data_IF_861186324441
#
_entry.id   IF_861186324441
#
_cell.length_a   1.000
_cell.length_b   1.000
_cell.length_c   1.000
_cell.angle_alpha   90.00
_cell.angle_beta   90.00
_cell.angle_gamma   90.00
#
_symmetry.space_group_name_H-M   'P 1'
#
loop_
_entity.id
_entity.type
_entity.pdbx_description
1 polymer ?
#
# COMPACT_ATOMS: atom_id res chain seq x y z
N UNK A 1 -4.79 -21.55 -8.72
CA UNK A 1 -3.36 -20.52 -7.65
C UNK A 1 -2.57 -21.92 -6.96
N UNK A 2 -1.40 -21.84 -6.61
CA UNK A 2 -1.15 -23.13 -5.72
C UNK A 2 -0.98 -22.35 -4.15
N UNK A 3 -1.50 -23.16 -3.28
CA UNK A 3 -1.07 -22.95 -1.59
C UNK A 3 -0.02 -23.16 -1.41
N UNK A 4 0.44 -22.66 -0.83
CA UNK A 4 1.75 -23.11 -0.32
C UNK A 4 1.98 -23.17 1.19
N UNK A 5 2.51 -24.01 2.20
CA UNK A 5 2.25 -23.82 3.72
C UNK A 5 3.75 -23.60 3.41
N UNK A 6 3.72 -21.97 4.32
CA UNK A 6 5.47 -21.66 4.04
C UNK A 6 5.98 -22.02 5.65
N UNK A 7 5.03 -22.10 6.90
CA UNK A 7 5.33 -22.45 8.41
C UNK A 7 4.17 -22.98 8.89
N UNK A 8 4.51 -24.14 9.78
CA UNK A 8 3.22 -24.70 10.46
C UNK A 8 3.72 -24.63 11.78
N UNK A 9 3.22 -24.43 12.85
CA UNK A 9 3.40 -25.14 14.16
C UNK A 9 2.08 -25.27 15.02
N UNK A 10 2.35 -25.85 16.03
CA UNK A 10 0.78 -26.20 16.96
C UNK A 10 -0.30 -25.10 17.12
N UNK A 11 0.13 -24.21 17.28
CA UNK A 11 -0.37 -22.58 17.21
C UNK A 11 -0.70 -21.33 16.17
N UNK A 12 0.21 -22.05 15.30
CA UNK A 12 -0.19 -21.22 14.06
C UNK A 12 0.38 -21.54 12.67
N UNK A 13 -0.32 -21.19 11.61
CA UNK A 13 -0.23 -21.57 10.34
C UNK A 13 0.51 -20.62 9.10
N UNK A 14 1.61 -20.32 8.58
CA UNK A 14 1.40 -19.29 7.66
C UNK A 14 1.26 -19.77 6.14
N UNK A 15 0.09 -19.33 5.77
CA UNK A 15 0.01 -20.04 4.56
C UNK A 15 0.13 -18.94 3.63
N UNK A 16 0.40 -18.94 2.16
CA UNK A 16 0.89 -18.18 1.59
C UNK A 16 0.56 -19.15 -0.06
N UNK A 17 0.27 -18.19 -1.67
CA UNK A 17 -0.10 -18.52 -2.59
C UNK A 17 1.03 -17.68 -3.78
N UNK A 18 1.53 -18.87 -4.35
CA UNK A 18 1.51 -17.77 -6.26
C UNK A 18 0.68 -16.91 -6.71
N UNK A 19 1.19 -16.11 -6.90
CA UNK A 19 0.20 -15.21 -8.11
C UNK A 19 1.04 -15.69 -9.29
N UNK A 20 0.09 -15.33 -10.01
CA UNK A 20 0.48 -14.84 -11.93
C UNK A 20 1.27 -13.38 -11.81
N UNK A 21 0.76 -12.60 -10.99
CA UNK A 21 1.28 -11.12 -10.90
C UNK A 21 2.67 -11.38 -10.68
N UNK A 22 3.57 -12.25 -10.22
CA UNK A 22 4.95 -12.30 -9.80
C UNK A 22 4.53 -12.17 -8.17
N UNK A 23 3.64 -11.86 -7.40
CA UNK A 23 3.86 -11.81 -5.29
C UNK A 23 3.46 -13.43 -4.97
N UNK A 24 4.08 -13.18 -3.91
CA UNK A 24 3.48 -14.52 -3.30
C UNK A 24 3.19 -13.50 -1.88
N UNK A 25 2.13 -13.67 -1.60
CA UNK A 25 1.60 -13.34 -0.11
C UNK A 25 1.12 -14.19 0.56
N UNK A 26 0.88 -14.29 1.92
CA UNK A 26 0.35 -15.11 3.00
C UNK A 26 0.05 -14.28 3.97
N UNK A 27 -0.42 -15.36 4.85
CA UNK A 27 -1.35 -14.42 6.19
C UNK A 27 -0.85 -15.60 7.01
N UNK A 28 -0.84 -14.85 8.21
CA UNK A 28 -0.79 -16.08 9.87
C UNK A 28 -1.67 -16.27 10.37
N UNK A 29 -2.24 -17.41 10.01
CA UNK A 29 -3.32 -18.02 10.86
C UNK A 29 -3.09 -18.31 12.28
N UNK A 30 -3.47 -18.04 13.24
CA UNK A 30 -3.55 -18.28 14.85
C UNK A 30 -4.73 -19.35 14.65
N UNK A 31 -4.17 -20.32 15.48
CA UNK A 31 -5.16 -21.59 16.16
C UNK A 31 -6.93 -20.93 17.31
N UNK A 32 -7.77 -21.34 16.77
CA UNK A 32 -8.53 -20.11 17.75
C UNK A 32 -9.61 -18.99 17.03
N UNK A 33 -8.91 -18.10 16.09
CA UNK A 33 -9.31 -17.52 14.81
C UNK A 33 -10.26 -17.62 14.13
N UNK A 34 -11.33 -16.44 14.09
CA UNK A 34 -12.44 -17.39 13.26
C UNK A 34 -12.22 -17.47 11.32
N UNK A 35 -11.20 -16.00 11.10
CA UNK A 35 -11.15 -16.12 9.86
C UNK A 35 -9.49 -14.51 9.27
N UNK A 36 -8.40 -15.01 9.01
CA UNK A 36 -7.65 -13.96 8.89
C UNK A 36 -7.48 -13.99 7.22
N UNK A 37 -7.83 -12.64 6.98
CA UNK A 37 -7.64 -12.14 5.30
C UNK A 37 -6.92 -11.47 4.99
N UNK A 38 -6.39 -11.36 3.88
CA UNK A 38 -5.32 -10.28 3.29
C UNK A 38 -6.09 -9.79 2.19
N UNK A 39 -6.13 -8.55 1.96
CA UNK A 39 -6.19 -7.80 0.32
C UNK A 39 -4.88 -8.17 -0.34
N UNK A 40 -4.71 -8.87 -1.65
CA UNK A 40 -3.44 -8.69 -2.18
C UNK A 40 -3.09 -7.78 -3.50
N UNK A 41 -2.20 -6.83 -3.44
CA UNK A 41 -2.32 -5.42 -4.78
C UNK A 41 -2.86 -6.08 -6.04
N UNK A 42 -2.62 -7.03 -6.32
CA UNK A 42 -3.47 -7.40 -7.65
C UNK A 42 -5.35 -7.63 -7.74
N UNK A 43 -5.73 -6.94 -6.36
CA UNK A 43 -7.14 -6.73 -6.64
C UNK A 43 -7.38 -8.49 -6.04
N UNK A 44 -7.05 -9.33 -5.57
CA UNK A 44 -7.13 -10.67 -4.82
C UNK A 44 -7.24 -10.63 -3.30
N UNK A 45 -8.56 -11.03 -3.21
CA UNK A 45 -8.68 -11.03 -2.26
C UNK A 45 -7.58 -13.24 -1.46
N UNK A 46 -7.74 -13.01 -0.03
CA UNK A 46 -7.09 -14.21 0.21
C UNK A 46 -7.29 -14.11 1.56
N UNK A 47 -7.89 -15.47 1.97
CA UNK A 47 -8.45 -15.96 3.16
C UNK A 47 -8.47 -17.36 4.40
N UNK A 48 -8.23 -17.45 5.03
CA UNK A 48 -8.08 -18.81 5.92
C UNK A 48 -8.29 -19.12 6.96
N UNK A 49 -8.99 -19.98 7.24
CA UNK A 49 -9.51 -20.20 8.31
C UNK A 49 -10.83 -21.49 8.42
N UNK A 50 -11.66 -21.45 9.35
CA UNK A 50 -12.41 -22.90 9.66
C UNK A 50 -13.66 -22.68 8.47
N UNK A 51 -14.13 -21.26 8.26
CA UNK A 51 -14.92 -21.01 7.21
C UNK A 51 -14.69 -20.20 6.13
N UNK A 52 -13.40 -20.01 5.43
CA UNK A 52 -12.66 -19.05 4.26
C UNK A 52 -13.87 -18.91 3.41
N UNK A 53 -14.34 -19.67 3.01
CA UNK A 53 -15.39 -19.79 1.59
C UNK A 53 -16.37 -19.05 2.11
N UNK A 54 -17.08 -18.97 3.31
CA UNK A 54 -18.36 -18.06 3.85
C UNK A 54 -17.99 -16.50 3.78
N UNK A 55 -16.56 -15.77 3.68
CA UNK A 55 -16.55 -14.78 3.79
C UNK A 55 -16.02 -13.82 1.88
N UNK A 56 -15.96 -14.60 1.32
CA UNK A 56 -15.69 -14.25 -0.55
C UNK A 56 -16.70 -13.99 -0.85
N UNK A 57 -16.77 -12.60 -1.37
CA UNK A 57 -18.12 -12.16 -2.21
C UNK A 57 -17.55 -11.77 -3.66
N UNK A 58 -18.47 -12.38 -4.30
CA UNK A 58 -17.85 -12.80 -5.65
C UNK A 58 -18.22 -11.30 -6.78
N UNK A 59 -17.20 -11.36 -7.08
CA UNK A 59 -17.47 -9.77 -7.72
C UNK A 59 -17.43 -10.06 -9.48
N UNK A 60 -18.13 -9.11 -10.35
CA UNK A 60 -17.64 -9.26 -11.45
C UNK A 60 -16.10 -9.72 -12.19
N UNK A 61 -15.90 -11.03 -13.18
CA UNK A 61 -14.28 -11.14 -13.14
C UNK A 61 -13.61 -11.92 -12.64
N UNK A 62 -14.11 -11.61 -10.96
CA UNK A 62 -13.66 -12.37 -10.17
C UNK A 62 -13.95 -14.12 -9.72
N UNK A 63 -13.23 -14.63 -10.04
CA UNK A 63 -13.45 -16.28 -9.72
C UNK A 63 -13.14 -16.88 -8.40
N UNK A 64 -13.94 -17.38 -7.53
CA UNK A 64 -13.71 -18.07 -6.32
C UNK A 64 -12.71 -19.30 -6.38
N UNK A 65 -12.13 -19.07 -5.60
CA UNK A 65 -11.14 -20.66 -5.70
C UNK A 65 -11.29 -20.65 -4.09
N UNK A 66 -10.80 -22.63 -4.02
CA UNK A 66 -11.63 -22.98 -2.42
C UNK A 66 -10.83 -24.20 -2.32
N UNK A 67 -9.33 -24.18 -1.21
CA UNK A 67 -8.51 -25.23 -0.80
C UNK A 67 -8.50 -25.57 0.20
N UNK A 68 -8.93 -26.78 1.14
CA UNK A 68 -8.98 -27.22 2.09
C UNK A 68 -8.07 -28.32 2.84
N UNK A 69 -7.50 -27.85 3.82
CA UNK A 69 -6.01 -28.31 4.14
C UNK A 69 -6.15 -28.85 5.89
N UNK A 70 -5.97 -29.97 6.45
CA UNK A 70 -5.62 -30.19 7.78
C UNK A 70 -4.59 -29.16 8.39
N UNK A 71 -4.71 -28.51 9.91
CA UNK A 71 -3.56 -27.88 10.28
C UNK A 71 -3.03 -29.02 11.25
N UNK A 72 -1.98 -28.44 11.58
CA UNK A 72 -0.69 -29.64 12.71
C UNK A 72 -1.55 -30.07 13.92
N UNK A 73 -2.67 -29.24 14.42
CA UNK A 73 -3.35 -29.56 15.20
C UNK A 73 -5.04 -30.54 15.18
N UNK A 74 -4.54 -30.78 13.77
CA UNK A 74 -5.83 -31.76 13.40
C UNK A 74 -7.43 -31.19 13.20
N UNK A 75 -7.11 -29.56 13.18
CA UNK A 75 -8.19 -28.79 12.54
C UNK A 75 -8.44 -28.49 11.16
N UNK A 76 -9.47 -28.92 10.57
CA UNK A 76 -9.91 -28.63 9.09
C UNK A 76 -10.01 -27.25 8.88
N UNK A 77 -9.23 -26.55 7.88
CA UNK A 77 -9.27 -25.38 7.39
C UNK A 77 -9.10 -25.17 6.13
N UNK A 78 -9.84 -23.74 5.75
CA UNK A 78 -10.31 -23.50 4.76
C UNK A 78 -9.41 -22.04 4.22
N UNK A 79 -8.81 -22.48 3.36
CA UNK A 79 -8.19 -21.64 1.98
C UNK A 79 -8.91 -20.88 0.80
N UNK A 80 -9.43 -19.75 0.52
CA UNK A 80 -10.31 -19.54 -0.06
C UNK A 80 -9.67 -17.74 -0.64
N UNK A 81 -9.92 -17.85 -2.37
CA UNK A 81 -9.25 -16.78 -2.91
C UNK A 81 -10.24 -16.26 -3.98
N UNK A 82 -10.27 -14.93 -4.06
CA UNK A 82 -11.10 -14.34 -5.50
C UNK A 82 -9.67 -14.22 -6.64
N UNK A 83 -9.60 -14.79 -7.70
CA UNK A 83 -8.95 -14.61 -8.28
C UNK A 83 -9.57 -13.78 -9.61
N UNK A 84 -9.04 -12.64 -9.94
CA UNK A 84 -9.52 -11.91 -10.93
C UNK A 84 -8.49 -11.64 -12.15
N UNK A 85 -8.80 -10.57 -13.07
CA UNK A 85 -8.02 -10.31 -14.50
C UNK A 85 -6.95 -9.34 -13.31
N UNK A 86 -6.00 -9.43 -12.98
CA UNK A 86 -4.60 -8.93 -12.58
C UNK A 86 -4.53 -6.94 -13.07
N UNK A 87 -4.94 -6.25 -12.14
CA UNK A 87 -4.98 -4.72 -12.43
C UNK A 87 -3.60 -4.25 -12.40
N UNK A 88 -2.85 -4.77 -11.78
CA UNK A 88 -0.95 -4.38 -11.86
C UNK A 88 -0.36 -4.82 -12.60
N UNK A 89 0.27 -4.14 -13.15
CA UNK A 89 1.93 -4.31 -14.06
C UNK A 89 2.76 -4.11 -12.83
N UNK A 90 3.95 -4.01 -13.10
CA UNK A 90 5.34 -4.32 -12.18
C UNK A 90 5.37 -2.61 -12.01
N UNK A 91 5.48 -2.24 -10.57
CA UNK A 91 5.86 -1.02 -10.02
C UNK A 91 4.67 0.09 -9.46
N UNK A 92 4.37 0.01 -8.57
CA UNK A 92 3.38 0.90 -7.86
C UNK A 92 3.11 1.40 -6.61
N UNK A 93 4.21 1.66 -5.99
CA UNK A 93 3.74 2.37 -4.39
C UNK A 93 2.97 2.57 -3.88
N UNK A 94 2.17 1.32 -3.06
CA UNK A 94 0.78 2.13 -2.39
C UNK A 94 1.32 2.00 -0.77
N UNK A 95 1.18 3.07 -0.26
CA UNK A 95 1.15 3.41 1.26
C UNK A 95 0.03 3.17 2.14
N UNK A 96 -0.46 2.46 2.71
CA UNK A 96 -1.28 2.05 3.48
C UNK A 96 -1.78 3.83 4.33
N UNK A 97 -2.03 4.55 3.98
CA UNK A 97 -3.26 5.89 4.82
C UNK A 97 -4.26 5.28 4.90
N UNK A 98 -5.25 5.85 6.19
CA UNK A 98 -5.86 5.62 6.45
C UNK A 98 -7.24 6.88 6.10
N UNK A 99 -8.19 6.61 5.35
CA UNK A 99 -9.32 7.65 5.35
C UNK A 99 -9.65 8.90 5.21
N UNK A 100 -10.20 9.29 3.84
CA UNK A 100 -10.76 10.25 3.50
C UNK A 100 -10.30 11.51 3.31
N UNK A 101 -9.33 12.27 2.76
CA UNK A 101 -10.18 13.76 2.33
C UNK A 101 -9.56 13.94 1.13
N UNK A 102 -10.36 15.18 0.09
CA UNK A 102 -10.70 15.42 -1.22
C UNK A 102 -8.99 15.28 -2.24
N UNK A 103 -8.88 14.91 -3.42
CA UNK A 103 -7.70 15.19 -4.28
C UNK A 103 -7.43 16.59 -4.13
N UNK A 104 -6.23 16.80 -3.42
CA UNK A 104 -5.65 18.09 -3.24
C UNK A 104 -4.28 17.81 -4.19
N UNK A 105 -3.74 18.84 -4.65
CA UNK A 105 -2.81 18.71 -6.00
C UNK A 105 -1.84 18.77 -4.83
N UNK A 106 -0.62 18.20 -4.50
CA UNK A 106 0.43 18.23 -4.07
C UNK A 106 1.18 18.92 -4.92
N UNK A 107 1.93 19.70 -3.79
CA UNK A 107 3.08 20.20 -4.45
C UNK A 107 4.35 19.82 -4.14
N UNK A 108 5.80 20.45 -5.11
CA UNK A 108 7.12 19.90 -4.55
C UNK A 108 7.82 20.98 -4.26
N UNK A 109 8.24 20.38 -3.11
CA UNK A 109 9.59 21.44 -2.51
C UNK A 109 10.56 21.53 -3.24
N UNK A 110 10.87 22.88 -3.80
CA UNK A 110 12.39 22.83 -5.38
C UNK A 110 13.52 22.77 -4.29
N UNK A 111 13.70 22.76 -3.43
CA UNK A 111 15.17 22.84 -2.33
C UNK A 111 15.36 21.14 -1.99
N UNK A 112 14.46 20.31 -1.29
CA UNK A 112 14.44 19.19 -0.83
C UNK A 112 13.78 18.03 -2.15
N UNK A 113 12.81 18.54 -2.52
CA UNK A 113 12.32 17.61 -3.58
C UNK A 113 11.32 16.98 -3.06
N UNK A 114 11.02 16.88 -1.65
CA UNK A 114 9.39 16.73 -1.13
C UNK A 114 8.36 16.70 -1.10
N UNK A 115 7.45 16.16 -1.25
CA UNK A 115 5.80 15.92 -1.75
C UNK A 115 5.58 16.85 -0.05
N UNK A 116 4.54 18.14 -0.55
CA UNK A 116 4.11 19.14 -0.07
C UNK A 116 2.35 19.20 0.30
N UNK A 117 1.92 18.82 1.30
CA UNK A 117 0.48 19.73 1.15
C UNK A 117 0.25 21.31 0.99
N UNK A 118 -0.05 22.05 -0.28
CA UNK A 118 -0.13 23.13 -0.37
C UNK A 118 -0.74 24.03 0.55
N UNK A 119 -2.14 23.58 1.06
CA UNK A 119 -2.75 24.38 1.98
C UNK A 119 -2.34 24.20 3.24
N UNK A 120 -1.66 22.93 3.85
CA UNK A 120 -1.16 23.12 5.25
C UNK A 120 -0.12 23.51 5.09
N UNK A 121 0.69 24.15 3.97
CA UNK A 121 2.21 24.92 4.17
C UNK A 121 1.41 25.97 4.02
N UNK A 122 0.64 26.54 3.12
CA UNK A 122 0.38 28.05 3.80
C UNK A 122 -0.41 28.35 4.79
N UNK A 123 -1.37 27.09 5.75
CA UNK A 123 -1.90 27.36 6.77
C UNK A 123 -0.34 27.58 7.67
N UNK A 124 0.80 27.19 7.63
CA UNK A 124 1.97 26.79 8.08
C UNK A 124 2.68 28.08 7.98
N UNK A 125 2.25 29.01 6.50
CA UNK A 125 3.32 30.02 6.51
C UNK A 125 4.70 29.34 5.66
N UNK A 126 4.44 28.10 5.64
CA UNK A 126 5.70 27.80 4.79
C UNK A 126 5.54 27.36 3.22
N UNK A 127 4.72 29.22 2.76
CA UNK A 127 4.68 29.15 1.15
C UNK A 127 5.14 30.49 0.91
N UNK A 128 5.91 30.80 -0.23
CA UNK A 128 6.55 32.17 -0.89
C UNK A 128 6.31 32.28 -2.18
N UNK A 129 6.20 33.39 -2.43
CA UNK A 129 5.70 34.47 -3.68
C UNK A 129 7.07 34.69 -4.57
N UNK A 130 7.16 33.47 -5.69
CA UNK A 130 8.23 34.02 -6.68
C UNK A 130 8.05 34.10 -7.95
N UNK A 131 8.20 35.11 -8.75
CA UNK A 131 8.07 35.39 -9.79
C UNK A 131 5.84 34.82 -10.26
N UNK A 132 5.57 35.64 -9.50
CA UNK A 132 4.32 35.00 -9.18
C UNK A 132 3.85 33.74 -9.09
N UNK A 133 4.32 33.19 -8.81
CA UNK A 133 4.05 31.56 -8.25
C UNK A 133 4.26 31.59 -7.07
N UNK A 134 3.42 30.66 -6.54
CA UNK A 134 3.63 30.45 -5.20
C UNK A 134 4.30 28.96 -5.11
N UNK A 135 5.51 28.92 -4.14
CA UNK A 135 5.91 28.13 -4.05
C UNK A 135 5.72 27.46 -2.22
N UNK A 136 6.15 25.99 -1.89
CA UNK A 136 5.75 25.42 -1.08
C UNK A 136 6.91 25.00 -0.05
N UNK A 137 7.46 25.07 0.67
CA UNK A 137 8.28 24.25 1.84
C UNK A 137 7.78 23.24 2.43
N UNK A 138 8.58 21.90 3.08
CA UNK A 138 8.75 20.93 3.85
C UNK A 138 8.72 21.68 4.92
N UNK A 139 9.54 22.35 5.51
CA UNK A 139 9.76 23.10 6.69
C UNK A 139 10.47 24.43 6.39
N UNK A 140 10.76 25.55 7.96
CA UNK A 140 11.23 26.19 7.90
C UNK A 140 12.34 26.60 6.93
N UNK A 141 13.37 25.67 7.48
CA UNK A 141 14.65 25.53 6.84
C UNK A 141 14.85 25.74 5.22
N UNK A 142 14.29 24.87 4.19
CA UNK A 142 13.53 25.01 2.82
C UNK A 142 13.05 26.14 2.39
N UNK A 143 12.41 26.73 2.89
CA UNK A 143 11.72 28.12 2.97
C UNK A 143 13.19 29.05 3.02
N UNK A 144 14.00 29.24 4.24
CA UNK A 144 14.62 30.27 4.16
C UNK A 144 15.88 29.90 3.28
N UNK A 145 16.37 28.76 2.72
CA UNK A 145 17.47 28.85 1.97
C UNK A 145 16.44 29.01 0.76
N UNK A 146 15.48 28.74 0.12
CA UNK A 146 14.76 28.97 -1.08
C UNK A 146 14.49 30.75 -0.87
N UNK A 147 13.97 31.35 -0.26
CA UNK A 147 14.57 32.62 -0.15
C UNK A 147 15.32 33.48 0.15
N UNK A 148 16.69 33.02 0.38
CA UNK A 148 18.45 33.26 0.26
C UNK A 148 19.04 33.14 -1.40
N UNK A 149 18.86 31.91 -1.79
CA UNK A 149 18.79 31.78 -3.35
C UNK A 149 18.12 31.53 -4.39
N UNK A 150 16.82 32.21 -4.45
CA UNK A 150 15.36 31.12 -5.34
C UNK A 150 16.11 31.08 -6.76
N UNK A 151 16.97 31.67 -7.43
CA UNK A 151 17.40 31.45 -8.86
C UNK A 151 17.91 29.80 -8.95
N UNK A 152 18.71 29.99 -7.97
CA UNK A 152 19.59 28.05 -7.90
C UNK A 152 18.42 27.11 -7.53
N UNK A 153 17.85 27.01 -6.88
CA UNK A 153 17.03 26.21 -6.66
C UNK A 153 15.71 25.80 -7.56
N UNK A 154 15.38 26.95 -8.26
CA UNK A 154 14.76 26.97 -9.74
C UNK A 154 15.46 26.98 -11.18
N UNK A 155 16.73 26.60 -11.02
CA UNK A 155 17.60 25.91 -11.92
C UNK A 155 17.03 24.99 -12.40
N UNK A 156 17.06 24.34 -13.58
CA UNK A 156 16.79 23.05 -14.67
C UNK A 156 17.91 22.40 -13.85
N UNK A 157 19.05 23.13 -13.70
CA UNK A 157 20.19 21.66 -13.24
C UNK A 157 20.17 21.71 -11.87
N UNK A 158 19.39 22.23 -11.28
CA UNK A 158 19.41 22.11 -9.65
C UNK A 158 19.04 20.55 -9.22
N UNK A 159 19.37 19.77 -8.76
CA UNK A 159 19.04 18.34 -8.44
C UNK A 159 19.17 18.45 -6.48
N UNK A 160 17.77 18.37 -6.18
CA UNK A 160 17.52 18.93 -4.68
C UNK A 160 18.08 17.01 -4.31
N UNK A 161 19.15 17.67 -2.91
CA UNK A 161 19.60 16.60 -2.31
C UNK A 161 19.22 17.12 -1.10
N UNK A 162 18.59 15.32 -0.30
CA UNK A 162 18.07 14.91 0.59
C UNK A 162 19.28 15.25 1.99
#
# INVERSE_FOLDING_TARGET
MDLTVLEADVTRIRAGYSCPCGCTPSVDYARGEDLVEEGCCCGNHFAVGPHASGSLRPSAGFRPELRVFDAPWGERLEAAWLVGPSVHGPSGEHEHEASDEDPTTQAVDPVCGMTVDPEAARAKGLSSLHNGVDYFFCGIGCKLEFVDDPEHFLDSSYVPSM
#
